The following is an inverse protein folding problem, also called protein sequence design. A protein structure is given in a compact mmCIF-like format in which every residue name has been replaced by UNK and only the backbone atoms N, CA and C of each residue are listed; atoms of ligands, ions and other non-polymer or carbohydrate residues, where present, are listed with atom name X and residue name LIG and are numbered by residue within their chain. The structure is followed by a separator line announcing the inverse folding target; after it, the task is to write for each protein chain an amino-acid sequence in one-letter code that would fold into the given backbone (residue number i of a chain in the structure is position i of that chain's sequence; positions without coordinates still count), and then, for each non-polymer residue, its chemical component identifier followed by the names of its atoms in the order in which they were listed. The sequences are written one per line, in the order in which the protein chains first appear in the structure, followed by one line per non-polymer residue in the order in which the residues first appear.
data_IF_249371636390
#
_entry.id   IF_249371636390
#
_cell.length_a   1.000
_cell.length_b   1.000
_cell.length_c   1.000
_cell.angle_alpha   90.00
_cell.angle_beta   90.00
_cell.angle_gamma   90.00
#
_symmetry.space_group_name_H-M   'P 1'
#
loop_
_entity.id
_entity.type
_entity.pdbx_description
1 polymer ?
#
# COMPACT_ATOMS: atom_id res chain seq x y z
N UNK A 1 -0.85 -13.58 -5.39
CA UNK A 1 -1.59 -14.66 -6.31
C UNK A 1 -2.85 -14.00 -6.49
N UNK A 2 -3.18 -13.65 -7.78
CA UNK A 2 -4.33 -13.30 -8.11
C UNK A 2 -5.74 -13.47 -8.05
N UNK A 3 -5.61 -14.85 -7.22
CA UNK A 3 -6.83 -15.32 -6.41
C UNK A 3 -7.35 -14.58 -5.12
N UNK A 4 -5.58 -14.11 -4.49
CA UNK A 4 -5.77 -13.39 -3.11
C UNK A 4 -6.36 -12.21 -3.45
N UNK A 5 -5.84 -11.65 -4.65
CA UNK A 5 -6.08 -10.17 -5.03
C UNK A 5 -7.62 -10.23 -4.98
N UNK A 6 -8.10 -11.32 -5.82
CA UNK A 6 -9.59 -10.92 -6.08
C UNK A 6 -10.56 -10.40 -5.12
N UNK A 7 -10.15 -11.89 -3.88
CA UNK A 7 -10.44 -11.68 -2.69
C UNK A 7 -11.05 -10.77 -1.58
N UNK A 8 -9.50 -10.23 -1.99
CA UNK A 8 -9.73 -9.05 -0.96
C UNK A 8 -10.09 -7.79 -1.35
N UNK A 9 -10.30 -7.74 -3.02
CA UNK A 9 -11.14 -6.53 -3.64
C UNK A 9 -12.57 -7.02 -3.57
N UNK A 10 -13.01 -7.93 -2.91
CA UNK A 10 -14.55 -8.48 -2.58
C UNK A 10 -14.61 -8.11 -1.57
N UNK A 11 -13.92 -8.57 -0.56
CA UNK A 11 -14.26 -8.39 0.59
C UNK A 11 -13.98 -6.79 1.01
N UNK A 12 -13.13 -6.05 0.42
CA UNK A 12 -12.90 -4.86 0.98
C UNK A 12 -13.97 -4.08 0.02
N UNK A 13 -14.74 -4.13 -0.74
CA UNK A 13 -15.46 -3.18 -1.54
C UNK A 13 -14.41 -2.05 -2.36
N UNK A 14 -13.34 -3.21 -2.31
CA UNK A 14 -12.41 -1.70 -3.53
C UNK A 14 -13.07 -1.64 -5.03
N UNK A 15 -12.77 -0.01 -4.94
CA UNK A 15 -13.49 1.29 -6.45
C UNK A 15 -12.17 0.89 -7.25
N UNK A 16 -10.80 0.72 -6.84
CA UNK A 16 -9.74 1.24 -7.23
C UNK A 16 -8.69 0.32 -7.34
N UNK A 17 -7.81 0.18 -8.00
CA UNK A 17 -6.31 -0.47 -7.82
C UNK A 17 -5.08 0.26 -8.59
N UNK A 18 -3.98 0.41 -7.40
CA UNK A 18 -2.79 1.24 -7.61
C UNK A 18 -2.13 -0.06 -7.61
N UNK A 19 -1.25 -0.23 -8.58
CA UNK A 19 -0.28 -0.99 -8.61
C UNK A 19 0.89 -0.22 -9.72
N UNK A 20 2.22 -1.06 -10.31
CA UNK A 20 3.01 -0.88 -10.53
C UNK A 20 3.40 -2.07 -11.74
N UNK A 21 3.78 -1.96 -13.27
CA UNK A 21 3.88 -2.29 -14.29
C UNK A 21 4.23 -4.15 -13.70
N UNK A 22 5.91 -3.60 -13.35
CA UNK A 22 6.86 -4.93 -12.54
C UNK A 22 7.22 -4.48 -11.38
N UNK A 23 7.34 -5.41 -10.76
CA UNK A 23 8.09 -5.24 -9.16
C UNK A 23 9.57 -6.06 -9.33
N UNK A 24 11.12 -5.14 -8.83
CA UNK A 24 12.28 -5.82 -9.14
C UNK A 24 12.06 -6.79 -7.92
N UNK A 25 12.52 -7.64 -7.85
CA UNK A 25 12.91 -9.06 -6.65
C UNK A 25 13.82 -9.56 -6.93
N UNK A 26 14.95 -9.53 -6.22
CA UNK A 26 15.81 -10.82 -5.61
C UNK A 26 16.56 -10.96 -7.90
N UNK A 27 16.53 -9.65 -8.18
CA UNK A 27 17.23 -9.26 -9.52
C UNK A 27 16.41 -10.06 -10.80
N UNK A 28 15.29 -10.22 -11.08
CA UNK A 28 13.95 -10.67 -11.76
C UNK A 28 13.46 -9.34 -11.22
N UNK A 29 12.48 -9.38 -12.59
CA UNK A 29 11.08 -8.52 -12.89
C UNK A 29 10.16 -9.37 -12.49
N UNK A 30 9.17 -9.04 -11.16
CA UNK A 30 7.64 -9.97 -11.17
C UNK A 30 6.84 -8.70 -11.71
N UNK A 31 5.29 -9.46 -12.73
CA UNK A 31 4.81 -8.86 -13.68
C UNK A 31 3.54 -8.68 -12.64
N UNK A 32 3.50 -7.55 -11.79
CA UNK A 32 2.56 -6.93 -10.99
C UNK A 32 1.32 -6.70 -11.38
N UNK A 33 1.40 -5.99 -12.62
CA UNK A 33 -0.06 -5.58 -13.64
C UNK A 33 -0.70 -6.79 -14.28
N UNK A 34 0.17 -7.83 -14.18
CA UNK A 34 -0.46 -8.83 -15.49
C UNK A 34 -1.55 -9.84 -14.23
N UNK A 35 -0.73 -10.27 -12.67
CA UNK A 35 -1.79 -10.37 -11.71
C UNK A 35 -2.84 -9.61 -11.24
N UNK A 36 -2.99 -8.25 -11.17
CA UNK A 36 -3.78 -7.88 -11.17
C UNK A 36 -4.63 -8.08 -12.22
N UNK A 37 -4.47 -8.00 -13.62
CA UNK A 37 -5.48 -8.17 -14.64
C UNK A 37 -6.12 -9.98 -14.45
N UNK A 38 -5.12 -10.53 -14.32
CA UNK A 38 -5.66 -12.13 -14.04
C UNK A 38 -6.96 -11.92 -12.36
N UNK A 39 -6.54 -11.33 -11.56
CA UNK A 39 -7.46 -11.41 -10.51
C UNK A 39 -8.63 -10.67 -10.90
N UNK A 40 -8.23 -9.72 -11.80
CA UNK A 40 -10.06 -8.85 -12.02
C UNK A 40 -10.88 -9.74 -13.14
N UNK A 41 -10.00 -10.39 -14.11
CA UNK A 41 -10.79 -11.45 -14.63
C UNK A 41 -11.73 -12.94 -14.10
N UNK A 42 -10.87 -12.93 -12.89
CA UNK A 42 -11.68 -14.36 -11.85
C UNK A 42 -13.17 -13.64 -11.54
N UNK A 43 -13.51 -12.75 -12.31
CA UNK A 43 -14.71 -12.03 -11.54
C UNK A 43 -15.25 -11.44 -10.19
N UNK A 44 -16.19 -11.17 -9.77
CA UNK A 44 -16.87 -10.41 -8.88
C UNK A 44 -16.28 -9.20 -8.28
N UNK A 45 -15.44 -8.63 -9.36
CA UNK A 45 -14.74 -7.30 -8.89
C UNK A 45 -15.11 -6.14 -9.69
N UNK A 46 -16.39 -5.95 -10.22
CA UNK A 46 -17.01 -5.01 -10.91
C UNK A 46 -17.21 -3.55 -10.29
N UNK A 47 -15.93 -3.75 -9.30
CA UNK A 47 -16.54 -2.50 -8.06
C UNK A 47 -15.48 -1.76 -8.94
N UNK A 48 -14.06 -1.96 -9.27
CA UNK A 48 -13.10 -1.36 -9.66
C UNK A 48 -13.09 -0.58 -10.88
N UNK A 49 -13.16 0.40 -10.81
CA UNK A 49 -13.19 1.31 -11.74
C UNK A 49 -12.43 1.70 -12.74
N UNK A 50 -11.26 1.68 -11.93
CA UNK A 50 -9.91 2.44 -12.36
C UNK A 50 -8.53 1.21 -11.66
N UNK A 51 -7.95 1.41 -13.13
CA UNK A 51 -6.47 0.40 -12.63
C UNK A 51 -5.16 1.69 -12.28
N UNK A 52 -4.72 2.17 -11.50
CA UNK A 52 -3.66 3.29 -11.96
C UNK A 52 -2.64 2.39 -12.00
N UNK A 53 -1.23 2.55 -12.66
CA UNK A 53 -0.44 1.75 -13.20
C UNK A 53 0.82 2.47 -12.74
N UNK A 54 1.86 2.37 -11.77
CA UNK A 54 3.21 3.00 -11.73
C UNK A 54 3.91 2.38 -12.99
N UNK A 55 4.59 3.11 -13.91
CA UNK A 55 5.80 2.45 -14.94
C UNK A 55 6.73 2.43 -14.14
N UNK A 56 6.86 1.11 -12.93
CA UNK A 56 8.83 1.11 -12.16
C UNK A 56 9.93 0.90 -13.08
N UNK A 57 9.43 -0.25 -14.52
CA UNK A 57 10.44 -0.56 -15.02
C UNK A 57 10.34 0.15 -16.45
N UNK A 58 11.16 0.11 -17.86
CA UNK A 58 11.12 0.06 -19.28
C UNK A 58 10.06 -0.89 -19.71
N UNK A 59 10.11 -2.08 -18.96
CA UNK A 59 9.57 -3.11 -19.75
C UNK A 59 7.90 -2.56 -19.46
N UNK A 60 6.82 -2.75 -21.04
CA UNK A 60 5.71 -2.85 -21.17
C UNK A 60 4.78 -3.43 -20.64
N UNK A 61 3.76 -2.79 -20.10
CA UNK A 61 2.58 -4.14 -19.24
C UNK A 61 1.81 -4.05 -20.14
N UNK A 62 0.60 -4.94 -20.62
CA UNK A 62 -0.73 -4.83 -20.73
C UNK A 62 -1.39 -3.56 -20.44
N UNK A 63 -2.10 -2.98 -20.96
CA UNK A 63 -2.98 -1.26 -20.58
C UNK A 63 -4.44 -1.53 -21.19
N UNK A 64 -5.18 -1.60 -20.77
CA UNK A 64 -7.15 -2.09 -20.72
C UNK A 64 -7.78 -0.31 -20.76
N UNK A 65 -7.84 -0.24 -22.44
CA UNK A 65 -8.89 0.84 -22.04
C UNK A 65 -9.73 1.51 -21.73
N UNK A 66 -9.95 2.22 -21.22
CA UNK A 66 -11.18 2.81 -20.36
C UNK A 66 -10.83 2.38 -19.22
N UNK A 67 -10.05 2.05 -18.54
CA UNK A 67 -10.01 1.21 -17.84
C UNK A 67 -8.49 2.07 -16.95
N UNK A 68 -7.91 1.29 -17.43
CA UNK A 68 -6.38 1.76 -17.14
C UNK A 68 -5.66 3.21 -16.97
N UNK A 69 -4.89 3.27 -16.66
CA UNK A 69 -4.43 4.88 -16.53
C UNK A 69 -2.49 4.87 -16.11
N UNK A 70 -1.95 5.43 -16.50
CA UNK A 70 -0.72 5.58 -16.06
C UNK A 70 -0.87 6.65 -14.70
N UNK A 71 0.20 5.67 -13.57
CA UNK A 71 0.30 6.82 -12.55
C UNK A 71 0.41 9.19 -12.88
N UNK A 72 1.84 8.75 -14.26
CA UNK A 72 1.74 10.12 -14.51
C UNK A 72 0.19 10.62 -15.11
N UNK A 73 0.08 10.07 -16.01
CA UNK A 73 -1.75 10.62 -16.15
C UNK A 73 -2.81 10.60 -15.35
N UNK A 74 -2.45 9.68 -14.35
CA UNK A 74 -3.92 10.13 -13.37
C UNK A 74 -3.50 11.42 -12.33
N UNK A 75 -1.80 11.91 -12.41
CA UNK A 75 -1.10 13.09 -11.66
C UNK A 75 -1.39 14.40 -12.70
N UNK A 76 -1.56 13.64 -13.68
CA UNK A 76 -1.14 15.34 -14.96
C UNK A 76 -2.29 16.41 -14.83
N UNK A 77 -1.93 17.91 -14.47
CA UNK A 77 -2.57 18.73 -13.64
C UNK A 77 -3.83 18.65 -12.97
N UNK A 78 -2.95 17.38 -11.36
CA UNK A 78 -3.90 17.92 -10.57
C UNK A 78 -3.14 19.00 -9.34
N UNK A 79 -3.57 19.58 -9.12
CA UNK A 79 -3.01 20.08 -7.72
C UNK A 79 -1.77 19.72 -7.01
N UNK A 80 -0.20 20.04 -6.39
CA UNK A 80 0.26 19.72 -6.10
C UNK A 80 0.03 19.99 -4.20
N UNK A 81 -1.47 20.70 -3.84
CA UNK A 81 -1.34 20.64 -2.40
C UNK A 81 -2.85 20.31 -2.48
N UNK A 82 -2.72 19.45 -1.83
CA UNK A 82 -4.15 18.49 -0.89
C UNK A 82 -3.86 18.74 0.70
N UNK A 83 -5.23 19.33 0.67
CA UNK A 83 -5.17 19.38 2.27
C UNK A 83 -6.04 18.49 2.83
N UNK A 84 -5.35 17.79 3.86
CA UNK A 84 -5.84 16.83 4.95
C UNK A 84 -7.36 16.85 5.47
N UNK A 85 -7.95 15.73 4.88
CA UNK A 85 -9.73 16.03 5.74
C UNK A 85 -9.22 15.24 7.21
N UNK A 86 -10.28 16.31 7.54
CA UNK A 86 -10.49 15.96 9.28
C UNK A 86 -11.28 14.99 9.17
N UNK A 87 -11.15 14.21 10.15
CA UNK A 87 -11.72 12.81 10.60
C UNK A 87 -11.69 12.71 12.26
N UNK A 88 -12.65 11.76 12.34
CA UNK A 88 -12.46 11.53 13.96
C UNK A 88 -11.52 10.34 14.33
N UNK A 89 -11.06 9.82 15.30
CA UNK A 89 -9.97 9.23 16.04
C UNK A 89 -10.09 7.45 15.70
N UNK A 90 -11.79 7.49 15.19
CA UNK A 90 -11.91 6.11 15.02
C UNK A 90 -12.10 5.76 13.67
N UNK A 91 -12.37 6.83 13.01
CA UNK A 91 -12.47 6.67 11.26
C UNK A 91 -11.29 5.49 10.82
N UNK A 92 -11.94 4.84 9.87
CA UNK A 92 -10.66 3.80 9.15
C UNK A 92 -9.85 4.30 8.80
N UNK A 93 -8.90 3.91 8.34
CA UNK A 93 -7.49 4.17 8.39
C UNK A 93 -6.75 3.27 7.24
N UNK A 94 -6.57 2.46 7.44
CA UNK A 94 -6.42 0.86 6.12
C UNK A 94 -7.32 -0.26 6.49
N UNK A 95 -7.54 -1.46 6.02
CA UNK A 95 -7.63 -2.80 5.88
C UNK A 95 -6.50 -3.38 5.76
N UNK A 96 -5.35 -4.17 6.70
CA UNK A 96 -4.46 -4.86 6.24
C UNK A 96 -4.73 -6.55 6.80
N UNK A 97 -4.91 -7.51 5.19
CA UNK A 97 -5.39 -8.70 5.84
C UNK A 97 -3.82 -9.98 5.98
N UNK A 98 -4.28 -10.67 6.97
CA UNK A 98 -4.11 -11.29 8.00
C UNK A 98 -4.31 -13.05 6.68
N UNK A 99 -3.30 -14.18 6.87
CA UNK A 99 -3.33 -15.23 6.41
C UNK A 99 -4.46 -15.89 7.22
N UNK A 100 -5.04 -15.69 8.15
CA UNK A 100 -5.91 -16.12 8.70
C UNK A 100 -5.65 -18.06 9.14
N UNK A 101 -6.31 -17.88 10.25
CA UNK A 101 -5.96 -19.59 10.94
C UNK A 101 -6.99 -21.02 9.86
N UNK A 102 -8.15 -20.15 8.97
CA UNK A 102 -9.21 -20.82 8.62
C UNK A 102 -8.99 -21.35 7.27
N UNK A 103 -7.49 -20.91 6.63
CA UNK A 103 -6.52 -20.37 5.19
C UNK A 103 -7.48 -19.51 4.68
N UNK A 104 -8.86 -18.63 4.87
CA UNK A 104 -9.10 -17.42 4.18
C UNK A 104 -8.66 -15.89 4.61
N UNK A 105 -8.14 -15.00 3.82
CA UNK A 105 -7.50 -13.84 4.41
C UNK A 105 -8.38 -13.14 5.40
N UNK A 106 -7.83 -13.18 6.74
CA UNK A 106 -8.85 -12.25 7.50
C UNK A 106 -8.60 -10.53 6.97
N UNK A 107 -9.43 -9.48 6.87
CA UNK A 107 -8.82 -7.89 6.75
C UNK A 107 -9.10 -7.76 8.33
N UNK A 108 -8.03 -6.66 8.88
CA UNK A 108 -7.91 -5.85 9.95
C UNK A 108 -8.11 -4.36 9.72
N UNK A 109 -9.36 -3.77 10.08
CA UNK A 109 -9.42 -2.47 10.09
C UNK A 109 -8.65 -1.75 11.07
N UNK A 110 -7.50 -0.84 11.01
CA UNK A 110 -7.36 0.23 11.83
C UNK A 110 -8.00 1.71 11.44
N UNK A 111 -7.71 1.82 13.16
CA UNK A 111 -8.80 3.35 12.86
C UNK A 111 -7.54 4.32 13.02
N UNK A 112 -7.65 5.74 12.55
CA UNK A 112 -6.86 6.86 12.29
C UNK A 112 -5.95 6.96 13.77
N UNK A 113 -6.45 7.73 14.58
CA UNK A 113 -6.10 8.18 15.72
C UNK A 113 -5.64 6.80 16.49
N UNK A 114 -6.36 5.82 16.75
CA UNK A 114 -5.37 4.93 17.63
C UNK A 114 -3.94 4.07 17.05
N UNK A 115 -4.32 3.93 15.75
CA UNK A 115 -2.92 3.49 15.04
C UNK A 115 -1.72 4.43 15.30
N UNK A 116 -2.40 5.50 14.58
CA UNK A 116 -1.01 6.68 14.52
C UNK A 116 -0.77 6.79 15.98
N UNK A 117 -1.16 6.99 17.15
CA UNK A 117 -1.21 7.14 18.63
C UNK A 117 0.32 6.05 19.23
N UNK A 118 -0.34 5.14 18.58
CA UNK A 118 0.34 3.51 19.09
C UNK A 118 1.89 3.57 18.11
N UNK A 119 2.01 4.06 16.56
CA UNK A 119 3.16 3.95 16.22
C UNK A 119 4.01 4.76 16.74
N UNK A 120 3.53 6.30 17.07
CA UNK A 120 4.58 7.17 17.38
C UNK A 120 4.96 6.92 18.86
N UNK A 121 4.21 6.31 20.33
CA UNK A 121 4.64 5.78 21.32
C UNK A 121 5.13 5.12 20.89
N UNK A 122 5.37 4.04 20.03
CA UNK A 122 6.20 2.76 20.26
C UNK A 122 7.86 3.42 19.29
N UNK A 123 7.80 4.50 18.40
CA UNK A 123 8.89 5.23 18.24
C UNK A 123 9.61 5.73 19.37
N UNK A 124 8.97 6.13 20.27
CA UNK A 124 9.52 6.75 21.67
C UNK A 124 9.36 5.77 22.80
N UNK A 125 9.12 5.32 22.73
CA UNK A 125 9.40 4.44 24.53
C UNK A 125 9.87 3.05 23.58
N UNK A 126 10.05 2.46 22.82
CA UNK A 126 10.46 1.27 22.35
C UNK A 126 11.93 1.38 21.51
N UNK A 127 11.87 2.28 20.85
CA UNK A 127 13.53 2.05 19.54
C UNK A 127 13.66 3.48 20.36
N UNK A 128 13.28 4.12 21.60
CA UNK A 128 14.06 5.35 21.88
C UNK A 128 15.10 6.39 21.08
N UNK A 129 13.69 6.53 19.83
CA UNK A 129 14.52 7.36 18.71
C UNK A 129 14.37 9.28 19.73
N UNK A 130 15.87 9.56 19.28
CA UNK A 130 16.23 10.86 18.97
C UNK A 130 16.49 11.88 17.80
N UNK A 131 16.31 13.04 18.19
CA UNK A 131 16.16 13.77 16.94
C UNK A 131 17.34 14.17 16.11
N UNK A 132 18.52 13.30 16.21
CA UNK A 132 19.59 12.95 15.71
C UNK A 132 19.49 11.83 15.00
N UNK A 133 18.66 10.55 15.41
CA UNK A 133 18.47 9.61 15.15
C UNK A 133 18.63 9.61 13.36
N UNK A 134 18.91 8.68 12.32
CA UNK A 134 18.73 7.95 11.64
C UNK A 134 17.76 7.03 11.44
N UNK A 135 16.42 6.51 11.57
CA UNK A 135 15.94 5.44 11.51
C UNK A 135 16.18 4.25 9.86
N UNK A 136 16.15 2.80 10.84
CA UNK A 136 15.98 2.04 9.36
C UNK A 136 15.07 0.70 9.65
N UNK A 137 14.41 0.68 9.02
CA UNK A 137 13.19 -0.59 9.22
C UNK A 137 13.49 -1.62 8.12
N UNK A 138 13.96 -2.82 8.20
CA UNK A 138 14.10 -3.52 7.24
C UNK A 138 12.93 -4.61 6.46
N UNK A 139 12.00 -4.15 7.36
CA UNK A 139 10.47 -4.48 7.22
C UNK A 139 9.99 -4.44 5.59
N UNK A 140 9.55 -5.29 4.96
CA UNK A 140 8.53 -5.30 3.41
C UNK A 140 7.50 -4.19 4.06
N UNK A 141 7.16 -3.29 3.34
CA UNK A 141 6.12 -2.49 3.48
C UNK A 141 4.81 -2.73 3.54
N UNK A 142 4.35 -4.07 2.49
CA UNK A 142 3.33 -4.84 2.30
C UNK A 142 2.69 -5.89 3.84
N UNK A 143 3.79 -5.72 4.96
CA UNK A 143 3.32 -6.14 6.11
C UNK A 143 3.22 -5.17 7.31
N UNK A 144 2.40 -5.18 8.36
CA UNK A 144 2.13 -4.70 9.30
C UNK A 144 3.30 -3.72 10.09
N UNK A 145 4.44 -4.47 10.17
CA UNK A 145 5.70 -3.54 11.07
C UNK A 145 6.34 -3.00 9.73
N UNK A 146 5.74 -2.98 8.34
CA UNK A 146 6.49 -1.97 7.33
C UNK A 146 5.27 -0.76 6.95
N UNK A 147 4.25 -1.19 8.05
CA UNK A 147 3.21 0.27 7.65
C UNK A 147 3.26 1.05 9.06
N UNK A 148 3.67 0.29 10.23
CA UNK A 148 3.78 0.49 11.22
C UNK A 148 5.12 1.55 11.37
N UNK A 149 6.19 0.98 10.74
CA UNK A 149 7.79 1.53 10.85
C UNK A 149 8.62 2.07 9.70
N UNK A 150 7.91 1.71 8.52
CA UNK A 150 8.23 2.59 7.48
C UNK A 150 7.36 3.74 6.66
N UNK A 151 6.38 3.57 7.02
CA UNK A 151 5.57 4.42 6.87
C UNK A 151 5.02 5.56 7.57
N UNK A 152 3.94 4.87 9.13
CA UNK A 152 3.42 5.66 9.38
C UNK A 152 3.90 6.50 10.99
N UNK A 153 4.68 5.44 11.43
CA UNK A 153 5.83 5.90 13.02
C UNK A 153 6.99 6.82 12.38
N UNK A 154 8.18 6.81 11.79
CA UNK A 154 9.02 7.28 11.45
C UNK A 154 8.46 8.78 10.46
N UNK A 155 7.34 8.64 9.98
CA UNK A 155 6.85 10.63 9.50
C UNK A 155 6.29 11.12 10.67
N UNK A 156 5.36 10.63 11.72
CA UNK A 156 4.49 10.73 12.74
C UNK A 156 5.64 11.64 13.60
N UNK A 157 6.80 10.38 14.24
CA UNK A 157 7.99 11.42 14.71
C UNK A 157 8.63 12.40 14.68
N UNK A 158 8.90 12.55 12.72
CA UNK A 158 9.84 13.64 12.23
C UNK A 158 10.92 13.18 11.73
N UNK A 159 10.51 11.83 12.28
CA UNK A 159 12.72 10.97 12.07
C UNK A 159 13.47 11.18 10.29
N UNK A 160 14.25 11.30 10.25
CA UNK A 160 15.07 11.21 9.21
C UNK A 160 15.05 9.46 9.07
N UNK A 161 14.85 8.89 7.50
CA UNK A 161 15.08 7.30 7.77
C UNK A 161 15.67 7.19 6.51
N UNK A 162 15.90 5.87 5.99
CA UNK A 162 16.45 5.34 5.63
C UNK A 162 15.58 4.19 4.96
N UNK A 163 14.97 4.33 3.63
CA UNK A 163 14.66 3.53 3.00
C UNK A 163 15.23 2.58 1.46
N UNK A 164 15.24 1.43 2.37
CA UNK A 164 16.32 0.32 1.39
C UNK A 164 15.04 -0.33 -0.09
N UNK A 165 15.26 0.44 -1.34
CA UNK A 165 14.45 -0.53 -2.54
C UNK A 165 15.75 -1.99 -2.62
N UNK A 166 15.31 -3.25 -2.74
CA UNK A 166 15.91 -4.02 -2.59
C UNK A 166 15.27 -5.18 -1.99
N UNK A 167 15.92 -7.00 -1.91
CA UNK A 167 15.97 -7.77 -1.21
C UNK A 167 17.33 -8.86 -1.57
#
# INVERSE_FOLDING_TARGET
SAKALQERIIDAGAVAVITSNYQLRGGKELPLKAIVDEGLDLGGCESIKTVYVYERTATACNMVAGRDKTFDQAIKGQSNVCAPVQVGAEHPLFILYTSGSTGKPKGVQHSTGGYLLWTKLTMDWTFDLQDSDVFWCTADIGWITGHSYVAYGPLAAGATQIIFEGI
#
